data_IF_413374804924
#
_entry.id   IF_413374804924
#
_cell.length_a   1.000
_cell.length_b   1.000
_cell.length_c   1.000
_cell.angle_alpha   90.00
_cell.angle_beta   90.00
_cell.angle_gamma   90.00
#
_symmetry.space_group_name_H-M   'P 1'
#
loop_
_entity.id
_entity.type
_entity.pdbx_description
1 polymer ?
#
# COMPACT_ATOMS: atom_id res chain seq x y z
N UNK A 1 -25.81 -18.86 -15.05
CA UNK A 1 -25.34 -19.34 -13.98
C UNK A 1 -24.99 -17.90 -13.39
N UNK A 2 -25.15 -17.75 -12.26
CA UNK A 2 -24.83 -16.53 -11.50
C UNK A 2 -23.46 -16.72 -11.13
N UNK A 3 -23.20 -15.20 -12.16
CA UNK A 3 -21.80 -14.84 -11.87
C UNK A 3 -20.67 -15.54 -10.38
N UNK A 4 -19.96 -16.25 -10.39
CA UNK A 4 -19.04 -16.39 -9.26
C UNK A 4 -18.27 -15.35 -8.84
N UNK A 5 -18.61 -14.59 -6.92
CA UNK A 5 -18.62 -13.14 -7.25
C UNK A 5 -16.81 -13.61 -7.24
N UNK A 6 -16.32 -12.76 -8.19
CA UNK A 6 -14.92 -13.07 -8.21
C UNK A 6 -14.19 -11.52 -7.35
N UNK A 7 -14.75 -11.00 -6.58
CA UNK A 7 -14.26 -9.95 -5.89
C UNK A 7 -15.09 -9.52 -4.70
N UNK A 8 -14.68 -9.84 -3.36
CA UNK A 8 -15.62 -9.54 -1.85
C UNK A 8 -15.86 -8.53 -2.12
N UNK A 9 -16.86 -8.00 -1.41
CA UNK A 9 -17.53 -7.17 -0.40
C UNK A 9 -16.00 -5.93 0.03
N UNK A 10 -15.63 -6.79 0.52
CA UNK A 10 -14.24 -5.45 0.51
C UNK A 10 -13.93 -4.65 0.08
N UNK A 11 -13.29 -5.66 -1.16
CA UNK A 11 -12.25 -5.55 -1.79
C UNK A 11 -12.95 -4.59 -3.16
N UNK A 12 -14.75 -4.23 -3.36
CA UNK A 12 -15.34 -3.64 -3.83
C UNK A 12 -15.32 -2.48 -3.06
N UNK A 13 -15.25 -2.52 -1.80
CA UNK A 13 -15.03 -1.11 -1.05
C UNK A 13 -13.85 -0.74 -1.12
N UNK A 14 -12.65 -1.28 -1.18
CA UNK A 14 -11.88 -0.78 -1.14
C UNK A 14 -11.34 0.03 -2.83
N UNK A 15 -11.50 -0.62 -4.29
CA UNK A 15 -11.95 -0.32 -5.22
C UNK A 15 -12.68 1.35 -5.68
N UNK A 16 -13.65 1.35 -4.58
CA UNK A 16 -14.43 2.36 -4.86
C UNK A 16 -13.82 3.34 -4.06
N UNK A 17 -13.35 3.46 -2.54
CA UNK A 17 -12.32 4.54 -2.18
C UNK A 17 -11.00 4.29 -3.02
N UNK A 18 -10.53 3.81 -3.58
CA UNK A 18 -9.09 4.06 -4.39
C UNK A 18 -9.91 5.16 -5.92
N UNK A 19 -11.25 5.07 -5.97
CA UNK A 19 -11.97 5.86 -7.09
C UNK A 19 -12.09 7.28 -6.63
N UNK A 20 -12.93 7.19 -5.55
CA UNK A 20 -13.56 8.06 -4.72
C UNK A 20 -11.63 9.66 -4.86
N UNK A 21 -10.82 8.50 -4.27
CA UNK A 21 -9.86 9.27 -3.87
C UNK A 21 -9.02 10.00 -5.14
N UNK A 22 -9.34 9.48 -6.35
CA UNK A 22 -8.96 10.03 -7.73
C UNK A 22 -7.88 9.43 -7.81
N UNK A 23 -7.83 7.77 -7.73
CA UNK A 23 -6.36 7.06 -8.25
C UNK A 23 -6.70 6.48 -9.17
N UNK A 24 -8.27 5.99 -9.44
CA UNK A 24 -8.66 4.95 -10.20
C UNK A 24 -9.48 6.07 -11.59
N UNK A 25 -8.65 6.86 -12.56
CA UNK A 25 -9.27 7.29 -13.64
C UNK A 25 -9.78 6.51 -14.64
N UNK A 26 -11.04 5.25 -13.72
CA UNK A 26 -11.63 4.60 -14.49
C UNK A 26 -12.76 3.67 -13.73
N UNK A 27 -13.87 3.34 -14.61
CA UNK A 27 -15.07 2.84 -13.85
C UNK A 27 -15.09 1.44 -13.23
N UNK A 28 -14.97 0.69 -12.46
CA UNK A 28 -15.55 -0.68 -11.92
C UNK A 28 -16.80 -0.76 -12.32
N UNK A 29 -17.02 -1.94 -13.15
CA UNK A 29 -18.36 -2.77 -13.70
C UNK A 29 -18.46 -3.91 -12.91
N UNK A 30 -19.41 -3.74 -12.05
CA UNK A 30 -19.89 -4.94 -11.27
C UNK A 30 -20.66 -6.26 -11.42
N UNK A 31 -21.15 -5.77 -13.10
CA UNK A 31 -21.77 -7.13 -13.49
C UNK A 31 -21.09 -7.62 -14.34
N UNK A 32 -20.07 -7.13 -15.23
CA UNK A 32 -18.80 -7.59 -16.14
C UNK A 32 -17.75 -8.12 -15.23
N UNK A 33 -17.59 -7.64 -13.78
CA UNK A 33 -16.27 -7.63 -13.30
C UNK A 33 -14.98 -6.93 -13.82
N UNK A 34 -15.52 -6.25 -14.70
CA UNK A 34 -14.07 -5.17 -15.24
C UNK A 34 -13.96 -3.63 -14.95
N UNK A 35 -12.88 -2.96 -15.49
CA UNK A 35 -12.79 -1.75 -15.23
C UNK A 35 -12.85 -1.23 -16.87
N UNK A 36 -13.60 -0.56 -17.20
CA UNK A 36 -14.47 0.01 -18.02
C UNK A 36 -13.68 1.64 -18.17
N UNK A 37 -13.47 2.48 -19.28
CA UNK A 37 -13.03 3.62 -19.50
C UNK A 37 -14.04 4.46 -19.23
N UNK A 38 -14.22 5.53 -18.43
CA UNK A 38 -15.27 6.80 -18.12
C UNK A 38 -14.85 7.74 -18.12
N UNK A 39 -15.15 8.90 -19.61
CA UNK A 39 -14.76 10.04 -19.32
C UNK A 39 -15.15 10.69 -18.02
N UNK A 40 -15.82 10.43 -17.47
CA UNK A 40 -16.41 11.15 -16.15
C UNK A 40 -15.73 11.23 -14.89
N UNK A 41 -15.02 9.63 -14.96
CA UNK A 41 -14.27 9.75 -13.56
C UNK A 41 -12.23 10.17 -14.08
N UNK A 42 -12.09 10.03 -15.43
CA UNK A 42 -10.39 10.62 -15.96
C UNK A 42 -11.05 12.03 -16.05
N UNK A 43 -11.82 12.93 -16.07
CA UNK A 43 -12.06 14.57 -16.26
C UNK A 43 -11.98 14.66 -14.55
N UNK A 44 -13.16 14.21 -13.89
CA UNK A 44 -13.01 14.09 -12.29
C UNK A 44 -11.27 14.35 -12.01
N UNK A 45 -10.52 13.45 -12.04
CA UNK A 45 -8.72 12.90 -11.87
C UNK A 45 -8.37 14.17 -12.17
N UNK A 46 -8.59 14.64 -12.97
CA UNK A 46 -8.15 15.93 -14.17
C UNK A 46 -7.99 17.17 -13.10
N UNK A 47 -9.40 17.48 -13.30
CA UNK A 47 -10.19 18.53 -12.62
C UNK A 47 -9.68 18.90 -10.84
N UNK A 48 -9.55 17.33 -10.40
CA UNK A 48 -8.82 17.27 -8.66
C UNK A 48 -7.72 17.25 -8.73
N UNK A 49 -7.13 17.09 -9.49
CA UNK A 49 -5.51 17.07 -9.87
C UNK A 49 -4.99 18.46 -9.72
N UNK A 50 -5.53 18.90 -10.58
CA UNK A 50 -4.89 20.96 -11.43
C UNK A 50 -5.80 21.43 -9.80
N UNK A 51 -7.09 21.05 -9.23
CA UNK A 51 -7.10 21.75 -8.32
C UNK A 51 -6.66 21.54 -6.69
N UNK A 52 -5.76 21.15 -6.91
CA UNK A 52 -4.66 20.67 -5.61
C UNK A 52 -3.85 20.77 -5.89
N UNK A 53 -3.08 21.04 -7.35
CA UNK A 53 -2.43 21.59 -8.09
C UNK A 53 -1.81 23.32 -7.41
N UNK A 54 -3.82 23.86 -7.37
CA UNK A 54 -3.46 25.23 -7.22
C UNK A 54 -4.24 25.56 -5.30
N UNK A 55 -4.70 24.81 -4.78
CA UNK A 55 -5.53 25.08 -3.53
C UNK A 55 -4.53 24.20 -2.45
N UNK A 56 -3.54 23.06 -3.37
CA UNK A 56 -2.77 22.62 -1.86
C UNK A 56 -1.84 23.35 -1.02
N UNK A 57 -0.71 24.04 -2.10
CA UNK A 57 -0.18 24.81 -0.90
C UNK A 57 -0.52 25.68 -0.38
N UNK A 58 -1.71 26.45 -0.99
CA UNK A 58 -2.31 27.48 -0.03
C UNK A 58 -2.80 26.45 1.35
N UNK A 59 -3.65 25.40 1.41
CA UNK A 59 -3.88 24.95 2.79
C UNK A 59 -2.73 24.41 3.79
N UNK A 60 -1.98 24.16 3.02
CA UNK A 60 -0.48 23.62 3.65
C UNK A 60 0.08 25.28 4.28
N UNK A 61 0.18 26.08 3.77
CA UNK A 61 0.57 27.56 4.10
C UNK A 61 -0.21 28.04 5.26
N UNK A 62 -1.70 27.85 5.18
CA UNK A 62 -2.57 28.09 6.10
C UNK A 62 -2.01 27.28 7.59
N UNK A 63 -1.95 25.62 7.08
CA UNK A 63 -1.89 25.10 8.35
C UNK A 63 -0.22 25.52 9.07
N UNK A 64 0.70 25.76 8.12
CA UNK A 64 1.72 26.17 9.18
C UNK A 64 1.49 27.48 10.09
N UNK A 65 1.36 28.10 9.11
CA UNK A 65 0.50 29.83 9.75
C UNK A 65 -0.09 29.82 11.07
N UNK A 66 -1.38 29.11 10.93
CA UNK A 66 -2.12 29.01 12.17
C UNK A 66 -2.29 28.01 13.32
N UNK A 67 -1.65 26.66 12.91
CA UNK A 67 -1.63 25.82 14.08
C UNK A 67 -0.39 26.39 15.17
N UNK A 68 -0.75 26.43 16.37
CA UNK A 68 0.43 26.49 17.57
C UNK A 68 1.87 25.47 17.55
N UNK A 69 2.65 25.88 17.21
CA UNK A 69 3.74 24.36 17.53
C UNK A 69 4.35 24.99 18.53
N UNK A 70 5.60 24.45 18.95
CA UNK A 70 6.45 25.20 19.84
C UNK A 70 7.44 25.62 19.06
N UNK A 71 8.14 26.79 19.42
CA UNK A 71 8.50 27.59 18.78
C UNK A 71 9.44 27.88 18.59
N UNK A 72 10.38 26.40 18.61
CA UNK A 72 12.02 25.89 18.07
C UNK A 72 11.98 26.35 16.51
N UNK A 73 12.95 26.61 16.18
CA UNK A 73 13.49 26.93 14.43
C UNK A 73 13.13 25.40 13.60
N UNK A 74 13.88 24.52 14.31
CA UNK A 74 14.12 23.08 13.96
C UNK A 74 12.08 22.74 14.01
N UNK A 75 11.66 22.80 15.13
CA UNK A 75 10.02 22.11 14.68
C UNK A 75 9.57 22.81 13.71
N UNK A 76 9.76 24.22 13.20
CA UNK A 76 8.84 24.85 12.26
C UNK A 76 9.41 24.44 10.69
N UNK A 77 11.19 24.27 10.80
CA UNK A 77 11.53 23.28 9.52
C UNK A 77 11.07 22.12 9.24
N UNK A 78 10.62 21.21 10.31
CA UNK A 78 10.48 20.01 10.23
C UNK A 78 8.98 19.76 9.88
N UNK A 79 7.80 20.89 10.07
CA UNK A 79 6.75 20.99 9.52
C UNK A 79 6.26 21.23 8.11
N UNK A 80 7.73 22.29 8.07
CA UNK A 80 7.43 22.56 6.26
C UNK A 80 7.95 21.92 5.36
N UNK A 81 9.03 20.70 5.98
CA UNK A 81 9.30 19.60 5.10
C UNK A 81 8.23 18.93 4.98
N UNK A 82 7.42 18.63 6.24
CA UNK A 82 6.35 17.71 5.85
C UNK A 82 5.03 18.07 5.37
N UNK A 83 4.70 19.23 5.24
CA UNK A 83 3.80 19.55 3.98
C UNK A 83 4.46 19.34 2.39
N UNK A 84 5.88 19.95 2.22
CA UNK A 84 6.62 19.46 1.25
C UNK A 84 6.08 18.17 0.57
N UNK A 85 6.53 17.52 1.26
CA UNK A 85 6.94 15.92 1.13
C UNK A 85 5.09 15.55 0.63
N UNK A 86 4.38 15.57 1.61
CA UNK A 86 3.06 15.50 1.44
C UNK A 86 2.70 16.01 0.05
N UNK A 87 3.05 17.60 -0.46
CA UNK A 87 2.26 17.65 -1.61
C UNK A 87 2.97 16.81 -2.72
N UNK A 88 4.46 16.71 -2.43
CA UNK A 88 5.12 16.05 -4.08
C UNK A 88 4.37 14.81 -3.64
N UNK A 89 4.39 13.97 -2.83
CA UNK A 89 3.58 12.45 -3.17
C UNK A 89 2.14 12.47 -3.44
N UNK A 90 1.42 12.96 -3.27
CA UNK A 90 0.20 13.42 -3.33
C UNK A 90 -0.21 13.50 -5.14
N UNK A 91 0.91 14.92 -5.44
CA UNK A 91 0.87 15.39 -6.98
C UNK A 91 1.41 14.16 -7.64
N UNK A 92 2.54 13.59 -7.66
CA UNK A 92 2.72 12.56 -8.46
C UNK A 92 2.38 11.44 -8.23
N UNK A 93 2.02 11.14 -7.45
CA UNK A 93 0.62 10.09 -7.29
C UNK A 93 -0.13 9.95 -8.15
N UNK A 94 -1.08 11.12 -8.45
CA UNK A 94 -2.14 11.57 -8.98
C UNK A 94 -1.62 12.25 -10.42
N UNK A 95 -0.51 12.23 -10.80
CA UNK A 95 0.34 12.61 -12.20
C UNK A 95 0.26 11.26 -12.49
N UNK A 96 1.18 10.35 -12.01
CA UNK A 96 1.93 9.12 -12.07
C UNK A 96 0.29 8.10 -12.97
N UNK A 97 -0.66 8.38 -11.54
CA UNK A 97 -1.76 7.51 -12.14
C UNK A 97 -2.82 8.16 -13.65
N UNK A 98 -2.85 9.27 -14.03
CA UNK A 98 -3.38 9.63 -15.11
C UNK A 98 -2.10 9.37 -16.36
N UNK A 99 -1.30 9.49 -16.16
CA UNK A 99 -0.61 9.25 -17.13
C UNK A 99 -0.58 8.12 -17.89
N UNK A 100 -0.59 6.80 -16.60
CA UNK A 100 -0.87 5.30 -16.97
C UNK A 100 -1.86 4.96 -17.08
N UNK A 101 -3.01 5.45 -16.60
CA UNK A 101 -4.60 5.24 -16.61
C UNK A 101 -4.26 3.73 -17.07
N UNK A 102 -4.40 4.08 -18.83
CA UNK A 102 -4.65 2.94 -19.55
C UNK A 102 -3.98 1.84 -19.47
N UNK A 103 -2.38 1.99 -19.12
CA UNK A 103 -2.17 0.10 -18.88
C UNK A 103 -2.36 -0.18 -17.63
N UNK A 104 -2.70 0.74 -16.49
CA UNK A 104 -3.28 0.30 -15.29
C UNK A 104 -4.55 -0.33 -15.20
N UNK A 105 -5.79 0.39 -16.20
CA UNK A 105 -6.95 -0.65 -16.22
C UNK A 105 -6.48 -1.79 -17.05
N UNK A 106 -5.65 -2.14 -18.16
CA UNK A 106 -5.36 -2.95 -19.04
C UNK A 106 -5.14 -4.22 -17.85
N UNK A 107 -3.69 -3.83 -17.06
CA UNK A 107 -3.00 -4.67 -15.99
C UNK A 107 -4.38 -5.37 -15.07
N UNK A 108 -4.64 -4.36 -14.61
CA UNK A 108 -6.04 -4.88 -13.00
C UNK A 108 -6.80 -5.56 -14.15
N UNK A 109 -7.68 -5.65 -15.26
CA UNK A 109 -8.36 -6.27 -15.69
C UNK A 109 -7.58 -7.65 -15.92
N UNK A 110 -6.23 -7.53 -16.64
CA UNK A 110 -5.59 -9.17 -16.76
C UNK A 110 -5.09 -9.70 -14.93
N UNK A 111 -5.35 -9.00 -14.11
CA UNK A 111 -5.53 -9.48 -13.08
C UNK A 111 -6.50 -10.40 -12.62
N UNK A 112 -7.51 -9.82 -12.77
CA UNK A 112 -8.83 -10.03 -12.18
C UNK A 112 -9.69 -11.34 -13.31
N UNK A 113 -8.72 -11.33 -14.84
CA UNK A 113 -8.93 -12.32 -15.83
C UNK A 113 -8.30 -13.54 -15.25
N UNK A 114 -6.96 -13.29 -14.77
CA UNK A 114 -6.48 -14.44 -14.42
C UNK A 114 -7.34 -15.28 -12.80
N UNK A 115 -7.79 -14.44 -12.07
CA UNK A 115 -8.41 -14.54 -11.09
C UNK A 115 -9.57 -16.14 -11.40
N UNK A 116 -10.36 -14.61 -12.53
CA UNK A 116 -11.62 -15.79 -12.48
C UNK A 116 -11.38 -17.27 -13.41
N UNK A 117 -10.67 -17.41 -14.16
CA UNK A 117 -10.22 -18.19 -14.70
C UNK A 117 -9.66 -19.44 -13.85
N UNK A 118 -8.63 -18.88 -12.69
CA UNK A 118 -8.12 -20.02 -11.93
C UNK A 118 -9.15 -20.82 -10.37
N UNK A 119 -10.55 -19.63 -10.86
CA UNK A 119 -11.60 -19.68 -9.97
C UNK A 119 -12.58 -21.03 -10.44
N UNK A 120 -12.29 -21.06 -11.88
CA UNK A 120 -13.32 -21.89 -13.00
C UNK A 120 -13.17 -23.38 -12.49
N UNK A 121 -11.87 -23.53 -12.47
CA UNK A 121 -11.38 -25.44 -12.45
C UNK A 121 -11.15 -25.77 -10.90
N UNK A 122 -12.04 -24.98 -9.83
CA UNK A 122 -11.97 -25.44 -8.94
C UNK A 122 -13.27 -26.11 -8.16
N UNK A 123 -13.73 -27.22 -7.43
CA UNK A 123 -15.24 -26.93 -6.73
C UNK A 123 -14.73 -25.88 -5.36
N UNK A 124 -15.59 -25.26 -5.63
CA UNK A 124 -16.00 -24.44 -4.05
C UNK A 124 -14.93 -24.50 -3.18
N UNK A 125 -13.43 -24.20 -3.24
CA UNK A 125 -12.84 -24.01 -2.04
C UNK A 125 -12.63 -22.98 -1.55
N UNK A 126 -13.57 -22.44 -0.20
CA UNK A 126 -13.29 -21.32 0.17
C UNK A 126 -12.07 -20.57 -0.05
N UNK A 127 -12.53 -19.59 -0.94
CA UNK A 127 -11.79 -18.40 -1.14
C UNK A 127 -11.46 -17.79 0.44
N UNK A 128 -9.91 -17.77 0.76
CA UNK A 128 -9.01 -17.48 1.79
C UNK A 128 -9.89 -15.98 2.35
N UNK A 129 -10.76 -15.58 3.53
CA UNK A 129 -11.61 -14.93 3.51
C UNK A 129 -10.51 -14.07 4.63
N UNK A 130 -8.88 -14.59 5.35
CA UNK A 130 -7.95 -13.88 6.03
C UNK A 130 -7.37 -12.62 5.15
N UNK A 131 -7.62 -12.96 3.59
CA UNK A 131 -6.65 -11.47 3.44
C UNK A 131 -7.36 -10.85 3.19
N UNK A 132 -8.92 -10.57 2.28
CA UNK A 132 -9.74 -9.44 2.35
C UNK A 132 -9.93 -8.85 4.12
N UNK A 133 -9.92 -9.52 5.14
CA UNK A 133 -10.20 -9.40 5.85
C UNK A 133 -9.00 -8.70 7.23
N UNK A 134 -7.51 -8.75 6.54
CA UNK A 134 -6.31 -7.92 7.10
C UNK A 134 -6.21 -6.82 6.43
N UNK A 135 -7.11 -6.49 4.88
CA UNK A 135 -7.46 -5.65 4.49
C UNK A 135 -7.90 -4.64 4.90
N UNK A 136 -9.08 -4.87 5.60
CA UNK A 136 -10.19 -4.27 6.04
C UNK A 136 -9.98 -3.82 6.95
N UNK A 137 -9.46 -4.47 7.93
CA UNK A 137 -8.53 -4.03 9.31
C UNK A 137 -7.31 -2.76 9.18
N UNK A 138 -6.73 -2.91 8.26
CA UNK A 138 -5.98 -2.25 7.39
C UNK A 138 -6.19 -0.70 7.09
N UNK A 139 -7.62 -0.61 6.46
CA UNK A 139 -8.77 0.94 6.39
C UNK A 139 -9.34 1.03 7.37
N UNK A 140 -9.93 -0.16 8.50
CA UNK A 140 -10.47 0.87 9.01
C UNK A 140 -9.58 1.47 10.56
N UNK A 141 -8.54 0.28 11.08
CA UNK A 141 -7.72 0.91 11.77
C UNK A 141 -6.94 1.81 11.61
N UNK A 142 -6.28 1.73 10.62
CA UNK A 142 -4.86 2.39 10.19
C UNK A 142 -4.92 3.91 9.63
N UNK A 143 -5.87 3.59 8.56
CA UNK A 143 -6.60 4.76 7.28
C UNK A 143 -7.56 5.50 8.03
N UNK A 144 -8.46 4.93 8.59
CA UNK A 144 -9.72 5.85 9.20
C UNK A 144 -9.20 6.03 11.18
N UNK A 145 -9.16 4.81 11.64
CA UNK A 145 -9.07 4.84 12.96
C UNK A 145 -8.22 5.82 13.56
N UNK A 146 -6.85 5.99 13.30
CA UNK A 146 -5.96 6.58 13.62
C UNK A 146 -6.32 8.10 13.33
N UNK A 147 -6.81 8.70 11.89
CA UNK A 147 -7.14 9.50 11.43
C UNK A 147 -7.69 10.29 12.37
N UNK A 148 -9.46 9.43 12.76
CA UNK A 148 -10.03 10.01 13.73
C UNK A 148 -9.33 10.69 15.02
N UNK A 149 -9.19 9.41 15.60
CA UNK A 149 -7.88 9.49 16.69
C UNK A 149 -6.95 10.86 16.46
N UNK A 150 -5.87 11.33 15.55
CA UNK A 150 -5.45 12.46 15.21
C UNK A 150 -6.22 13.48 15.51
N UNK A 151 -7.52 13.53 14.83
CA UNK A 151 -8.63 14.67 14.54
C UNK A 151 -8.82 14.74 16.30
N UNK A 152 -9.35 14.13 17.32
CA UNK A 152 -9.97 13.91 18.47
C UNK A 152 -8.85 14.78 19.51
N UNK A 153 -7.32 14.27 19.11
CA UNK A 153 -6.50 14.82 20.24
C UNK A 153 -5.65 15.89 19.05
N UNK A 154 -6.09 16.77 18.75
CA UNK A 154 -5.20 17.81 17.56
C UNK A 154 -6.09 19.07 18.83
N UNK A 155 -5.25 19.52 19.64
CA UNK A 155 -4.75 20.64 20.28
C UNK A 155 -5.67 21.53 19.56
N UNK A 156 -5.87 22.21 18.57
CA UNK A 156 -6.69 23.31 17.73
C UNK A 156 -7.85 22.80 17.98
N UNK A 157 -8.68 21.54 18.17
CA UNK A 157 -10.00 21.57 17.50
C UNK A 157 -10.75 21.52 19.33
N UNK A 158 -9.73 21.46 20.18
CA UNK A 158 -10.03 21.62 21.62
C UNK A 158 -10.23 22.94 22.39
N UNK A 159 -9.31 23.62 21.78
CA UNK A 159 -9.47 24.42 22.54
C UNK A 159 -9.91 26.22 21.55
N UNK A 160 -9.71 25.98 20.47
CA UNK A 160 -10.29 27.11 19.78
C UNK A 160 -11.58 26.79 18.96
N UNK A 161 -12.70 26.87 20.14
CA UNK A 161 -14.05 26.10 19.45
C UNK A 161 -15.14 26.87 18.78
N UNK A 162 -14.60 28.12 17.87
CA UNK A 162 -15.09 28.98 16.92
C UNK A 162 -15.10 29.47 15.78
N UNK A 163 -13.63 28.64 15.16
CA UNK A 163 -13.87 29.17 13.85
C UNK A 163 -13.82 27.48 12.77
N UNK A 164 -14.95 27.58 11.73
CA UNK A 164 -15.37 26.98 11.00
C UNK A 164 -14.16 26.34 9.79
N UNK A 165 -13.08 28.02 9.64
CA UNK A 165 -12.37 27.64 8.91
C UNK A 165 -11.29 26.58 9.32
N UNK A 166 -10.86 26.59 10.65
CA UNK A 166 -10.08 25.82 11.28
C UNK A 166 -10.38 24.21 11.12
N UNK A 167 -11.94 24.15 11.46
CA UNK A 167 -12.25 22.74 11.32
C UNK A 167 -12.14 22.39 9.96
N UNK A 168 -12.33 23.00 9.06
CA UNK A 168 -12.05 22.88 7.91
C UNK A 168 -10.81 22.56 6.88
N UNK A 169 -9.51 23.40 7.22
CA UNK A 169 -8.44 23.26 7.28
C UNK A 169 -8.13 22.05 7.77
N UNK A 170 -8.03 21.25 9.04
CA UNK A 170 -7.93 20.23 10.07
C UNK A 170 -8.70 18.91 8.91
N UNK A 171 -9.95 19.42 8.84
CA UNK A 171 -10.66 17.87 7.77
C UNK A 171 -9.67 17.88 6.47
N UNK A 172 -9.24 19.16 6.07
CA UNK A 172 -8.72 18.88 4.84
C UNK A 172 -7.43 18.32 5.01
N UNK A 173 -6.70 18.70 5.67
CA UNK A 173 -5.25 18.01 6.11
C UNK A 173 -5.75 16.83 6.78
N UNK A 174 -6.36 16.45 6.67
CA UNK A 174 -6.89 14.43 7.25
C UNK A 174 -7.35 14.08 6.11
N UNK A 175 -8.21 14.83 4.94
CA UNK A 175 -7.91 14.11 3.89
C UNK A 175 -6.69 14.00 3.14
N UNK A 176 -6.34 14.70 3.29
CA UNK A 176 -4.23 14.90 2.57
C UNK A 176 -3.73 13.41 2.63
N UNK A 177 -3.79 13.35 4.00
CA UNK A 177 -3.02 12.29 4.44
C UNK A 177 -3.53 10.47 4.22
N UNK A 178 -5.08 11.26 4.26
CA UNK A 178 -5.65 9.68 3.55
C UNK A 178 -5.14 9.36 2.00
N UNK A 179 -5.69 10.46 1.19
CA UNK A 179 -5.02 10.90 -0.48
C UNK A 179 -3.41 9.99 -0.10
N UNK A 180 -2.41 10.17 0.70
CA UNK A 180 -0.95 9.36 0.31
C UNK A 180 -1.48 8.61 0.50
N UNK A 181 -2.12 7.60 1.54
CA UNK A 181 -2.30 6.32 1.44
C UNK A 181 -3.12 4.97 0.79
N UNK A 182 -3.31 6.12 -0.48
CA UNK A 182 -4.26 5.47 -1.08
C UNK A 182 -3.15 4.56 -2.66
N UNK A 183 -2.01 4.89 -2.88
CA UNK A 183 -0.94 3.95 -3.36
C UNK A 183 -0.35 2.78 -2.65
N UNK A 184 -0.37 2.75 -1.51
CA UNK A 184 -0.74 1.25 -0.71
C UNK A 184 -1.60 0.92 -0.71
N UNK A 185 -2.84 1.46 -0.62
CA UNK A 185 -4.39 0.63 -0.81
C UNK A 185 -4.02 -0.23 -1.66
N UNK A 186 -3.74 0.49 -2.69
CA UNK A 186 -3.95 -0.24 -4.02
C UNK A 186 -3.03 -1.48 -4.72
N UNK A 187 -1.65 -0.72 -4.06
CA UNK A 187 -0.34 -1.96 -3.88
C UNK A 187 -0.87 -3.07 -2.64
N UNK A 188 -1.36 -2.53 -1.99
CA UNK A 188 -1.88 -4.24 -1.01
C UNK A 188 -3.15 -5.08 -2.10
N UNK A 189 -4.09 -4.49 -2.38
CA UNK A 189 -5.56 -4.58 -3.11
C UNK A 189 -4.67 -5.08 -4.22
N UNK A 190 -3.82 -4.99 -5.00
CA UNK A 190 -2.90 -5.88 -6.21
C UNK A 190 -2.15 -7.13 -5.50
N UNK A 191 -1.17 -7.06 -4.45
CA UNK A 191 -0.77 -7.81 -3.73
C UNK A 191 -1.82 -9.04 -3.32
N UNK A 192 -2.49 -8.71 -2.30
CA UNK A 192 -3.51 -9.82 -1.98
C UNK A 192 -4.51 -10.06 -2.93
N UNK A 193 -4.50 -9.56 -3.99
CA UNK A 193 -5.58 -10.47 -5.08
C UNK A 193 -4.03 -11.60 -5.59
N UNK A 194 -3.31 -10.90 -5.74
CA UNK A 194 -1.90 -12.42 -6.34
C UNK A 194 -1.65 -13.20 -5.72
N UNK A 195 -1.73 -12.54 -4.27
CA UNK A 195 -1.59 -13.98 -3.43
C UNK A 195 -3.06 -15.09 -3.23
N UNK A 196 -3.87 -14.49 -3.44
CA UNK A 196 -4.84 -15.26 -3.51
C UNK A 196 -4.79 -15.99 -4.97
N UNK A 197 -4.48 -15.25 -5.83
CA UNK A 197 -4.20 -16.49 -7.07
C UNK A 197 -3.16 -17.69 -7.02
N UNK A 198 -2.42 -17.40 -6.66
CA UNK A 198 -1.26 -18.57 -5.92
C UNK A 198 -1.28 -18.97 -5.34
N UNK A 199 -2.20 -19.23 -3.90
CA UNK A 199 -2.76 -20.02 -2.95
C UNK A 199 -3.50 -21.09 -4.09
N UNK A 200 -4.48 -20.31 -4.95
CA UNK A 200 -5.76 -21.29 -5.77
C UNK A 200 -4.54 -22.39 -6.88
N UNK A 201 -3.53 -21.58 -7.08
CA UNK A 201 -2.72 -22.49 -8.47
C UNK A 201 -1.90 -23.42 -7.37
N UNK A 202 -1.08 -22.80 -6.51
CA UNK A 202 -0.29 -23.99 -5.85
C UNK A 202 -1.50 -25.13 -5.18
N UNK A 203 -2.23 -24.87 -4.91
CA UNK A 203 -3.28 -26.08 -4.49
C UNK A 203 -4.06 -26.94 -5.37
N UNK A 204 -4.09 -26.51 -6.97
CA UNK A 204 -4.27 -27.24 -7.50
C UNK A 204 -3.32 -27.83 -7.96
N UNK A 205 -1.85 -27.75 -8.29
CA UNK A 205 -0.78 -27.95 -8.30
C UNK A 205 -0.58 -29.23 -7.40
N UNK A 206 -0.72 -29.23 -6.29
CA UNK A 206 -0.53 -30.20 -5.10
C UNK A 206 -1.93 -31.32 -5.54
N UNK A 207 -2.66 -31.04 -5.70
CA UNK A 207 -3.81 -32.28 -6.26
C UNK A 207 -3.30 -33.02 -7.17
N UNK A 208 -3.11 -31.87 -8.69
CA UNK A 208 -2.48 -32.79 -9.44
C UNK A 208 -1.39 -33.35 -9.62
N UNK A 209 -0.02 -33.11 -8.72
CA UNK A 209 1.09 -33.76 -8.32
C UNK A 209 1.16 -35.51 -7.85
N UNK A 210 -0.55 -35.14 -6.89
CA UNK A 210 -1.00 -36.51 -5.99
C UNK A 210 -1.73 -37.27 -7.37
N UNK A 211 -2.52 -36.95 -8.06
CA UNK A 211 -4.23 -37.11 -7.98
C UNK A 211 -3.71 -37.68 -9.88
N UNK A 212 -2.79 -37.37 -10.34
CA UNK A 212 -3.01 -38.10 -12.00
C UNK A 212 -2.53 -37.41 -13.08
N UNK A 213 -1.67 -38.18 -13.87
CA UNK A 213 -0.76 -37.57 -14.96
C UNK A 213 -1.72 -36.32 -15.92
N UNK A 214 -1.22 -35.12 -15.91
CA UNK A 214 -2.52 -34.02 -16.64
C UNK A 214 -0.75 -33.15 -17.12
N UNK A 215 0.22 -33.44 -17.74
CA UNK A 215 1.35 -32.15 -18.01
C UNK A 215 1.27 -31.30 -18.31
N UNK A 216 0.66 -31.40 -19.46
CA UNK A 216 -0.01 -30.27 -20.07
C UNK A 216 -1.24 -28.96 -18.68
N UNK A 217 -2.02 -29.27 -17.87
CA UNK A 217 -2.77 -28.52 -17.14
C UNK A 217 -1.50 -28.49 -16.27
N UNK A 218 -0.13 -28.90 -15.87
CA UNK A 218 0.50 -28.73 -14.70
C UNK A 218 1.60 -26.98 -15.50
N UNK A 219 1.31 -27.54 -17.32
CA UNK A 219 2.13 -25.95 -18.05
C UNK A 219 1.18 -24.83 -17.51
N UNK A 220 -0.35 -25.25 -17.87
CA UNK A 220 -1.25 -24.23 -18.07
C UNK A 220 -1.45 -23.22 -17.14
N UNK A 221 -1.24 -23.85 -15.44
CA UNK A 221 -0.94 -23.63 -14.25
C UNK A 221 0.41 -22.75 -13.77
N UNK A 222 1.12 -23.36 -14.47
CA UNK A 222 2.44 -22.45 -14.72
C UNK A 222 2.96 -21.01 -15.37
N UNK A 223 1.68 -21.24 -16.87
CA UNK A 223 1.59 -20.04 -17.67
C UNK A 223 0.60 -18.96 -16.65
N UNK A 224 0.00 -19.05 -15.87
CA UNK A 224 -0.75 -18.41 -15.07
C UNK A 224 -0.42 -17.73 -14.21
N UNK A 225 0.77 -18.59 -13.52
CA UNK A 225 1.67 -18.43 -12.29
C UNK A 225 2.41 -17.54 -12.71
N UNK A 226 3.15 -17.73 -13.92
CA UNK A 226 3.69 -16.71 -14.52
C UNK A 226 3.28 -15.47 -15.24
N UNK A 227 2.35 -15.17 -15.77
CA UNK A 227 1.74 -14.10 -16.42
C UNK A 227 1.07 -13.14 -14.84
N UNK A 228 0.77 -14.09 -13.41
CA UNK A 228 0.20 -13.23 -12.69
C UNK A 228 1.93 -12.35 -11.67
N UNK A 229 2.41 -12.93 -12.05
CA UNK A 229 4.09 -12.46 -11.99
C UNK A 229 3.97 -10.88 -12.39
N UNK A 230 3.94 -11.31 -13.95
CA UNK A 230 4.06 -9.78 -15.10
C UNK A 230 2.84 -8.71 -14.70
N UNK A 231 1.87 -9.63 -14.45
CA UNK A 231 1.24 -8.34 -14.39
C UNK A 231 1.14 -7.40 -12.88
N UNK A 232 1.21 -8.38 -11.93
CA UNK A 232 1.61 -7.62 -10.60
C UNK A 232 2.57 -6.75 -10.85
N UNK A 233 4.16 -7.17 -11.11
CA UNK A 233 4.72 -6.47 -11.10
C UNK A 233 5.05 -5.40 -12.77
N UNK A 234 4.54 -5.64 -13.25
CA UNK A 234 3.61 -4.13 -14.12
C UNK A 234 2.95 -3.38 -13.40
N UNK A 235 2.16 -3.48 -12.53
CA UNK A 235 1.15 -2.31 -11.95
C UNK A 235 2.31 -2.10 -10.67
N UNK A 236 3.18 -2.82 -9.15
CA UNK A 236 3.98 -1.99 -9.13
C UNK A 236 4.56 -0.81 -9.71
N UNK A 237 5.61 -1.66 -10.90
CA UNK A 237 5.79 -0.78 -11.63
C UNK A 237 5.36 0.58 -12.12
N UNK A 238 4.40 0.83 -12.08
CA UNK A 238 3.22 2.32 -12.52
C UNK A 238 3.20 3.15 -11.33
N UNK A 239 3.07 2.15 -10.00
CA UNK A 239 2.77 2.81 -8.46
C UNK A 239 4.32 3.28 -7.74
N UNK A 240 5.20 2.48 -8.22
CA UNK A 240 6.66 2.20 -7.95
C UNK A 240 7.43 4.09 -7.22
N UNK A 241 7.37 4.76 -8.31
CA UNK A 241 7.88 6.09 -7.47
C UNK A 241 6.81 6.53 -6.77
N UNK A 242 5.40 6.41 -6.51
CA UNK A 242 4.51 7.04 -5.35
C UNK A 242 5.02 6.28 -4.24
N UNK A 243 5.24 5.28 -4.09
CA UNK A 243 5.83 4.29 -2.88
C UNK A 243 6.99 4.67 -2.64
N UNK A 244 8.09 4.90 -3.65
CA UNK A 244 9.30 5.28 -3.04
C UNK A 244 8.78 6.40 -2.49
N UNK A 245 8.27 7.36 -2.82
CA UNK A 245 8.21 9.09 -1.91
C UNK A 245 7.99 8.64 -0.74
N UNK A 246 6.34 7.43 -0.53
CA UNK A 246 6.21 6.92 0.95
C UNK A 246 6.88 6.53 1.16
N UNK A 247 7.80 5.39 1.14
CA UNK A 247 9.44 5.02 1.90
C UNK A 247 10.18 6.09 2.84
N UNK A 248 10.11 6.94 1.58
CA UNK A 248 11.31 8.39 2.55
C UNK A 248 10.19 9.29 3.22
N UNK A 249 8.96 9.21 3.27
CA UNK A 249 7.44 10.05 4.40
C UNK A 249 8.02 9.06 5.35
N UNK A 250 7.45 7.71 5.38
CA UNK A 250 7.63 7.15 6.38
C UNK A 250 8.76 7.07 7.61
N UNK A 251 10.00 6.68 6.80
CA UNK A 251 11.05 7.14 7.56
C UNK A 251 11.01 8.51 8.18
N UNK A 252 10.77 9.77 7.23
CA UNK A 252 10.79 11.18 8.00
C UNK A 252 9.99 11.11 9.37
N UNK A 253 8.62 10.98 8.75
CA UNK A 253 7.41 10.99 9.53
C UNK A 253 7.89 10.15 11.48
N UNK A 254 8.09 8.62 11.44
CA UNK A 254 8.25 7.67 12.40
C UNK A 254 9.86 8.39 13.09
N UNK A 255 11.20 8.92 12.37
CA UNK A 255 11.58 9.45 13.03
C UNK A 255 10.98 10.86 13.63
N UNK A 256 10.47 12.09 13.11
CA UNK A 256 9.87 13.11 13.83
C UNK A 256 8.76 12.89 14.74
N UNK A 257 7.95 11.77 14.50
CA UNK A 257 7.14 11.41 15.45
C UNK A 257 7.55 11.18 16.92
N UNK A 258 8.23 10.24 17.08
CA UNK A 258 9.37 9.96 18.34
C UNK A 258 10.07 11.48 18.80
N UNK A 259 10.82 12.18 17.87
CA UNK A 259 11.31 13.31 18.48
C UNK A 259 10.42 14.49 19.22
N UNK A 260 9.36 14.58 18.51
CA UNK A 260 8.40 15.48 19.03
C UNK A 260 7.85 14.93 20.12
N UNK A 261 7.20 14.30 19.85
CA UNK A 261 6.59 13.23 21.50
C UNK A 261 7.79 13.18 22.42
N UNK A 262 9.00 13.32 22.55
CA UNK A 262 10.44 13.75 23.50
C UNK A 262 10.35 14.83 23.92
N UNK A 263 10.67 15.54 22.98
CA UNK A 263 10.73 17.06 22.97
C UNK A 263 9.37 17.74 23.87
N UNK A 264 7.91 17.54 22.85
CA UNK A 264 7.05 17.76 23.68
C UNK A 264 6.86 17.83 25.37
N UNK A 265 7.11 15.97 25.76
CA UNK A 265 7.47 15.65 26.80
C UNK A 265 8.30 15.81 27.92
N UNK A 266 9.12 16.52 27.00
CA UNK A 266 10.37 17.39 28.21
C UNK A 266 9.84 18.43 28.38
N UNK A 267 9.60 19.49 27.66
CA UNK A 267 8.65 21.06 27.90
C UNK A 267 7.39 21.02 29.01
N UNK A 268 6.96 19.97 28.56
CA UNK A 268 5.66 19.72 29.41
C UNK A 268 6.13 19.69 30.65
N UNK A 269 6.66 18.68 30.75
CA UNK A 269 7.70 18.54 32.15
C UNK A 269 8.19 19.47 33.15
N UNK A 270 8.62 20.30 32.17
CA UNK A 270 9.75 21.52 32.67
C UNK A 270 8.58 22.56 33.17
N UNK A 271 7.73 22.79 32.07
CA UNK A 271 6.24 23.68 32.69
C UNK A 271 5.67 23.76 33.62
N UNK A 272 5.47 21.95 34.39
CA UNK A 272 4.72 21.71 34.96
C UNK A 272 2.98 21.33 34.56
N UNK A 273 2.96 21.29 33.11
CA UNK A 273 1.76 20.91 32.85
C UNK A 273 1.01 19.85 32.56
N UNK A 274 -0.32 19.78 33.66
CA UNK A 274 -1.47 18.55 33.34
C UNK A 274 -1.80 18.12 31.66
N UNK A 275 -1.64 18.67 30.77
CA UNK A 275 -1.92 18.86 29.31
C UNK A 275 -1.02 17.95 28.63
N UNK A 276 0.25 17.57 29.53
CA UNK A 276 1.56 16.30 28.69
C UNK A 276 1.05 15.20 28.07
N UNK A 277 -0.11 14.40 28.57
CA UNK A 277 -1.09 13.39 27.83
C UNK A 277 -1.66 13.83 26.71
N UNK A 278 -2.00 14.85 26.71
CA UNK A 278 -2.92 15.00 25.19
C UNK A 278 -1.97 15.57 23.88
N UNK A 279 -0.58 16.44 24.58
CA UNK A 279 0.86 16.60 23.62
C UNK A 279 1.56 15.43 22.86
N UNK A 280 0.71 14.53 23.96
CA UNK A 280 1.90 12.88 23.43
C UNK A 280 0.88 12.11 22.47
N UNK A 281 0.04 12.01 22.78
CA UNK A 281 -1.28 10.53 22.07
C UNK A 281 -1.00 11.52 20.53
N UNK A 282 -1.03 12.66 20.10
CA UNK A 282 -1.26 12.57 18.29
C UNK A 282 0.11 12.03 17.93
N UNK A 283 1.40 13.01 18.34
CA UNK A 283 2.22 12.08 17.80
C UNK A 283 2.57 10.65 17.61
N UNK A 284 1.97 9.93 18.90
CA UNK A 284 2.27 8.41 18.80
C UNK A 284 1.32 7.93 18.37
N UNK A 285 -0.14 8.91 17.82
CA UNK A 285 -0.85 7.93 17.27
C UNK A 285 -0.39 8.35 15.64
N UNK A 286 0.26 9.27 15.35
CA UNK A 286 0.61 9.56 13.60
C UNK A 286 1.97 7.99 13.49
N UNK A 287 2.97 8.26 14.71
CA UNK A 287 3.64 6.78 14.77
C UNK A 287 3.00 5.68 14.28
N UNK A 288 2.18 4.86 14.91
CA UNK A 288 1.34 3.85 15.22
C UNK A 288 0.90 3.85 13.65
N UNK A 289 0.15 4.87 12.96
CA UNK A 289 -0.21 4.41 11.90
C UNK A 289 0.70 4.56 11.04
N UNK A 290 1.81 5.01 10.79
CA UNK A 290 2.76 5.30 9.82
C UNK A 290 3.53 3.61 9.82
N UNK A 291 4.07 3.41 10.88
CA UNK A 291 4.39 2.00 11.16
C UNK A 291 3.33 0.49 11.04
N UNK A 292 2.23 0.52 11.04
CA UNK A 292 1.04 0.03 10.36
C UNK A 292 1.17 -0.08 9.10
N UNK A 293 1.59 1.46 8.58
CA UNK A 293 1.32 0.95 6.57
C UNK A 293 2.82 0.67 6.18
N UNK A 294 3.75 0.76 6.62
CA UNK A 294 5.05 0.19 6.62
C UNK A 294 5.21 -1.78 6.66
N UNK A 295 4.37 -2.13 7.90
CA UNK A 295 4.09 -3.26 8.19
C UNK A 295 3.60 -4.01 6.75
N UNK A 296 2.05 -3.62 6.85
CA UNK A 296 1.34 -3.97 5.80
C UNK A 296 2.05 -4.15 4.42
N UNK A 297 2.73 -2.99 4.05
CA UNK A 297 3.56 -3.11 2.93
C UNK A 297 4.28 -4.13 2.26
N UNK A 298 5.23 -4.34 3.86
CA UNK A 298 6.42 -5.28 3.85
C UNK A 298 5.59 -6.51 3.57
N UNK A 299 4.99 -6.69 4.58
CA UNK A 299 4.23 -8.47 5.25
C UNK A 299 3.80 -8.76 3.71
N UNK A 300 2.52 -7.56 3.25
CA UNK A 300 1.96 -8.12 1.70
C UNK A 300 3.10 -8.49 0.61
N UNK A 301 3.98 -8.24 0.82
CA UNK A 301 5.07 -8.14 -0.69
C UNK A 301 5.80 -9.62 0.24
N UNK A 302 6.10 -9.80 0.95
CA UNK A 302 6.68 -10.72 1.49
C UNK A 302 5.80 -11.52 1.47
N UNK A 303 4.70 -12.06 1.91
CA UNK A 303 3.49 -12.53 1.93
C UNK A 303 3.49 -13.18 0.21
N UNK A 304 3.32 -12.32 -0.52
CA UNK A 304 3.36 -12.57 -2.23
C UNK A 304 4.75 -13.24 -2.87
N UNK A 305 5.68 -12.88 -2.32
CA UNK A 305 7.09 -13.25 -2.89
C UNK A 305 6.85 -15.23 -2.20
N UNK A 306 6.46 -15.36 -1.28
CA UNK A 306 6.59 -16.98 -0.41
C UNK A 306 5.83 -17.38 -1.07
N UNK A 307 4.50 -16.58 -1.37
CA UNK A 307 3.85 -17.74 -2.01
C UNK A 307 3.54 -18.01 -3.51
N UNK A 308 4.35 -16.62 -3.95
CA UNK A 308 5.03 -17.41 -5.68
C UNK A 308 6.10 -18.51 -5.32
N UNK A 309 6.61 -18.31 -4.34
CA UNK A 309 7.59 -19.31 -4.41
C UNK A 309 7.13 -21.15 -4.37
N UNK A 310 6.40 -21.07 -3.86
CA UNK A 310 5.41 -22.45 -3.09
C UNK A 310 5.17 -23.43 -4.31
N UNK A 311 5.58 -22.78 -5.65
CA UNK A 311 5.35 -23.60 -6.66
C UNK A 311 6.51 -24.83 -7.35
N UNK A 312 7.44 -24.41 -6.77
CA UNK A 312 8.53 -25.25 -6.65
C UNK A 312 8.71 -26.76 -6.23
N UNK A 313 8.21 -27.04 -5.33
CA UNK A 313 8.21 -28.26 -4.53
C UNK A 313 7.35 -29.04 -5.76
N UNK A 314 6.33 -28.67 -6.23
CA UNK A 314 5.23 -29.23 -7.60
C UNK A 314 6.08 -29.40 -8.32
N UNK A 315 6.89 -28.44 -9.50
CA UNK A 315 7.80 -28.58 -10.32
C UNK A 315 8.73 -29.37 -10.05
N UNK A 316 9.80 -29.57 -9.05
CA UNK A 316 10.97 -30.97 -8.38
C UNK A 316 10.28 -32.29 -8.83
N UNK A 317 9.26 -32.34 -7.88
CA UNK A 317 8.98 -33.95 -8.16
C UNK A 317 8.69 -34.35 -9.64
N UNK A 318 8.18 -33.94 -10.34
CA UNK A 318 8.36 -34.11 -12.02
C UNK A 318 9.42 -33.83 -12.45
N UNK A 319 10.53 -33.38 -12.36
CA UNK A 319 11.65 -33.48 -12.60
C UNK A 319 12.57 -34.42 -12.03
N UNK A 320 11.72 -35.20 -11.18
CA UNK A 320 12.65 -36.45 -10.43
C UNK A 320 12.08 -37.47 -10.60
N UNK A 321 11.09 -37.95 -11.97
CA UNK A 321 10.68 -38.73 -12.29
C UNK A 321 10.84 -38.62 -14.26
N UNK A 322 11.85 -37.77 -14.47
CA UNK A 322 11.76 -37.37 -16.12
C UNK A 322 11.80 -39.06 -17.16
N UNK A 323 10.89 -39.17 -17.77
CA UNK A 323 11.04 -40.55 -19.06
C UNK A 323 11.56 -39.48 -20.14
N UNK A 324 11.81 -39.93 -21.22
CA UNK A 324 12.24 -39.06 -22.27
C UNK A 324 10.99 -38.72 -23.49
N UNK A 325 9.62 -38.43 -22.64
CA UNK A 325 8.24 -38.07 -23.04
C UNK A 325 8.36 -36.62 -23.09
N UNK A 326 8.26 -35.68 -24.29
CA UNK A 326 8.34 -34.38 -24.92
C UNK A 326 7.30 -33.64 -23.68
N UNK A 327 6.42 -34.16 -23.11
CA UNK A 327 5.85 -33.46 -21.62
C UNK A 327 6.90 -33.86 -20.20
N UNK A 328 7.85 -33.75 -20.39
CA UNK A 328 9.06 -34.49 -19.42
C UNK A 328 9.75 -33.03 -19.54
N UNK A 329 10.04 -32.83 -20.79
CA UNK A 329 11.01 -31.86 -21.15
C UNK A 329 10.57 -30.45 -21.14
N UNK A 330 9.35 -30.03 -21.19
CA UNK A 330 8.34 -28.53 -21.42
C UNK A 330 8.59 -28.60 -19.89
N UNK A 331 8.78 -29.44 -18.55
CA UNK A 331 8.69 -29.47 -17.24
C UNK A 331 10.10 -28.77 -16.97
N UNK A 332 10.96 -29.39 -17.55
CA UNK A 332 12.18 -28.86 -16.88
C UNK A 332 12.66 -27.75 -17.63
N UNK A 333 12.25 -27.23 -19.13
CA UNK A 333 12.40 -25.63 -19.25
C UNK A 333 11.52 -25.09 -18.30
N UNK A 334 10.36 -25.35 -17.64
CA UNK A 334 9.91 -23.82 -16.66
C UNK A 334 10.40 -24.28 -15.61
N UNK A 335 11.38 -25.48 -15.10
CA UNK A 335 11.77 -24.89 -13.83
C UNK A 335 12.61 -24.23 -13.83
N UNK A 336 13.63 -24.50 -15.15
CA UNK A 336 14.38 -23.37 -15.06
C UNK A 336 14.69 -22.00 -15.22
N UNK A 337 13.42 -21.82 -15.92
CA UNK A 337 12.66 -20.70 -16.31
C UNK A 337 12.22 -20.31 -14.80
N UNK A 338 11.52 -20.77 -14.04
CA UNK A 338 11.10 -20.14 -12.49
C UNK A 338 12.49 -19.92 -11.64
N UNK A 339 13.57 -20.76 -11.76
CA UNK A 339 14.64 -20.83 -11.01
C UNK A 339 15.36 -19.16 -11.76
N UNK A 340 15.50 -18.76 -12.85
CA UNK A 340 15.47 -17.65 -13.29
C UNK A 340 14.99 -16.23 -13.25
N UNK A 341 13.70 -16.53 -12.60
CA UNK A 341 12.71 -15.59 -12.41
C UNK A 341 12.50 -15.11 -10.99
N UNK A 342 12.83 -13.73 -10.97
CA UNK A 342 12.50 -12.67 -9.36
C UNK A 342 11.72 -12.65 -9.11
N UNK A 343 10.56 -13.42 -8.49
CA UNK A 343 9.13 -13.26 -7.93
C UNK A 343 9.37 -11.62 -6.69
N UNK A 344 10.34 -11.43 -6.46
CA UNK A 344 10.19 -10.33 -4.87
C UNK A 344 9.61 -8.80 -5.89
N UNK A 345 9.30 -8.29 -5.04
CA UNK A 345 8.66 -6.67 -5.26
C UNK A 345 9.69 -6.28 -5.13
N UNK A 346 10.36 -5.12 -6.11
CA UNK A 346 11.34 -4.80 -6.71
C UNK A 346 10.64 -3.13 -6.64
N UNK A 347 11.02 -2.03 -6.02
CA UNK A 347 11.16 -0.66 -6.13
C UNK A 347 12.27 0.39 -7.59
N UNK A 348 11.73 -0.19 -8.85
CA UNK A 348 12.60 0.35 -9.86
C UNK A 348 14.15 -0.04 -9.68
N UNK A 349 14.64 -1.28 -9.18
CA UNK A 349 15.49 -1.75 -9.23
C UNK A 349 16.48 -1.25 -8.11
N UNK A 350 16.24 -0.09 -6.69
CA UNK A 350 16.86 0.16 -6.13
C UNK A 350 17.31 -0.69 -4.60
N UNK A 351 15.48 -1.34 -4.22
CA UNK A 351 15.72 -2.32 -3.11
C UNK A 351 14.34 -2.75 -3.69
N UNK A 352 14.11 -4.26 -3.10
CA UNK A 352 13.68 -5.31 -2.31
C UNK A 352 12.41 -5.05 -1.39
N UNK A 353 11.46 -4.56 -1.51
CA UNK A 353 10.39 -4.65 0.03
C UNK A 353 10.03 -5.36 0.20
N UNK A 354 10.71 -6.23 1.24
CA UNK A 354 10.65 -7.25 2.07
C UNK A 354 11.02 -7.20 3.65
N UNK A 355 11.13 -7.63 4.32
CA UNK A 355 11.72 -8.14 5.85
C UNK A 355 12.66 -7.23 6.25
N UNK A 356 13.72 -7.19 5.35
CA UNK A 356 14.99 -6.43 5.41
C UNK A 356 14.80 -5.00 5.56
N UNK A 357 13.85 -4.30 4.15
CA UNK A 357 13.63 -2.98 4.87
C UNK A 357 13.02 -2.49 6.10
N UNK A 358 12.49 -3.34 6.60
CA UNK A 358 11.61 -2.80 8.19
C UNK A 358 12.93 -2.55 8.69
N UNK A 359 13.12 -4.10 8.97
CA UNK A 359 14.73 -3.83 9.84
C UNK A 359 15.58 -2.72 9.67
N UNK A 360 15.92 -2.40 8.24
CA UNK A 360 16.63 -0.74 7.85
C UNK A 360 15.91 -0.02 8.34
N UNK A 361 14.30 0.41 8.50
CA UNK A 361 13.61 1.85 8.71
C UNK A 361 13.88 1.86 10.28
N UNK A 362 13.79 0.28 11.27
CA UNK A 362 14.04 0.32 12.48
C UNK A 362 15.44 0.81 13.25
N UNK A 363 16.30 0.57 12.28
CA UNK A 363 17.73 0.25 12.83
C UNK A 363 18.70 1.78 12.54
N UNK A 364 17.70 2.39 11.55
CA UNK A 364 18.31 3.75 10.60
C UNK A 364 17.59 4.85 12.02
N UNK A 365 16.01 4.53 11.96
CA UNK A 365 14.90 5.45 13.01
C UNK A 365 16.02 5.53 14.32
N UNK A 366 16.42 4.41 14.68
CA UNK A 366 17.02 4.07 15.90
C UNK A 366 18.28 5.03 16.06
N UNK A 367 19.14 5.00 14.95
CA UNK A 367 20.72 6.06 14.94
C UNK A 367 20.18 7.12 14.68
N UNK A 368 19.20 7.57 14.39
CA UNK A 368 18.79 9.04 14.01
C UNK A 368 18.07 9.66 15.30
N UNK A 369 17.68 8.94 15.86
CA UNK A 369 16.88 9.11 16.76
C UNK A 369 17.99 9.16 18.26
N UNK A 370 19.06 8.51 18.53
CA UNK A 370 20.07 9.04 19.42
C UNK A 370 21.26 10.43 18.84
N UNK A 371 21.03 10.49 17.21
CA UNK A 371 22.17 11.77 17.10
C UNK A 371 20.82 12.77 17.45
N UNK A 372 19.78 13.32 17.02
CA UNK A 372 18.81 14.28 17.30
C UNK A 372 18.28 14.96 18.68
N UNK A 373 18.13 13.10 19.57
CA UNK A 373 18.07 14.10 21.08
C UNK A 373 19.59 14.36 21.16
N UNK A 374 20.71 13.90 20.95
CA UNK A 374 22.14 14.38 21.38
C UNK A 374 22.30 16.03 20.98
N UNK A 375 21.95 16.38 20.01
CA UNK A 375 21.72 17.35 19.45
C UNK A 375 21.22 18.27 19.81
N UNK A 376 19.82 18.36 20.09
CA UNK A 376 18.69 18.44 21.24
C UNK A 376 19.57 18.95 22.66
N UNK A 377 19.79 18.21 23.21
CA UNK A 377 20.46 18.38 24.66
C UNK A 377 21.63 19.15 24.51
N UNK A 378 22.08 19.51 22.84
CA UNK A 378 23.25 20.99 23.51
C UNK A 378 23.13 22.43 23.16
N UNK A 379 21.42 22.17 22.73
CA UNK A 379 20.83 23.41 22.66
C UNK A 379 20.34 23.90 23.99
#
# INVERSE_FOLDING_TARGET
MAPKCVLSFVEKCCIWLLTACGVLSFRYNASTNRFEKSALHYMGCVVGTVFYIVFGPWIYWGSVNTVLHPSTMLNYYMIVLQFIFMYNIILISRIKSLSNGERLRQLLNGLLAIREQVLQGLPIVSCDQDLPQKLLLKLIVFDFGMMVLCAFFFRTFVEHSESFLYSLLGFCNLMQVSSMNVAINLLLFVLYNGINIYLQINARCNDLVYGSKAPMEIVQLYLMHTDTSLVVQGIVEVVSIPILLLCIWYFFIIVFSVFYTYTSLVQDVRAGSGDALLNVINPIAFFISEAGQVYFMVSGAAMFTNRARQIMPCLNLYTGRITDVPGDQAIELLTIEYLSRDYAIRIKGLFTIDNTILFAIVASTTSYMIILVQYYLQE
#
